data_IF_923719435177
#
_entry.id   IF_923719435177
#
_cell.length_a   1.000
_cell.length_b   1.000
_cell.length_c   1.000
_cell.angle_alpha   90.00
_cell.angle_beta   90.00
_cell.angle_gamma   90.00
#
_symmetry.space_group_name_H-M   'P 1'
#
loop_
_entity.id
_entity.type
_entity.pdbx_description
1 polymer ?
#
# COMPACT_ATOMS: atom_id res chain seq x y z
N UNK A 1 10.09 19.49 13.77
CA UNK A 1 9.64 19.01 15.49
C UNK A 1 7.93 17.99 14.67
N UNK A 2 7.55 18.57 14.57
CA UNK A 2 5.78 18.59 14.41
C UNK A 2 5.37 17.16 13.62
N UNK A 3 6.35 17.79 11.94
CA UNK A 3 6.27 16.40 11.18
C UNK A 3 6.39 15.66 11.39
N UNK A 4 7.84 15.59 12.56
CA UNK A 4 8.31 14.36 12.66
C UNK A 4 7.92 13.52 13.91
N UNK A 5 7.73 14.46 14.60
CA UNK A 5 6.94 13.79 15.78
C UNK A 5 5.54 13.26 15.90
N UNK A 6 5.04 13.04 14.44
CA UNK A 6 3.81 12.37 14.02
C UNK A 6 3.87 10.84 13.57
N UNK A 7 5.14 10.38 13.22
CA UNK A 7 5.93 8.98 12.60
C UNK A 7 6.93 8.90 13.72
N UNK A 8 7.05 9.31 14.91
CA UNK A 8 8.61 8.69 15.72
C UNK A 8 8.15 9.82 17.02
N UNK A 9 7.71 9.08 17.95
CA UNK A 9 7.49 9.99 18.88
C UNK A 9 8.86 10.44 19.36
N UNK A 10 8.84 11.37 20.00
CA UNK A 10 10.03 12.50 19.97
C UNK A 10 9.99 13.28 21.42
N UNK A 11 11.30 12.66 22.43
CA UNK A 11 11.16 13.14 23.54
C UNK A 11 12.09 14.57 23.39
N UNK A 12 12.06 15.13 24.55
CA UNK A 12 12.75 16.76 24.48
C UNK A 12 14.14 16.35 25.50
N UNK A 13 14.99 16.66 24.75
CA UNK A 13 16.35 16.45 25.18
C UNK A 13 17.08 17.87 25.05
N UNK A 14 17.01 18.82 26.68
CA UNK A 14 17.68 20.16 26.26
C UNK A 14 16.91 20.92 24.77
N UNK A 15 17.88 21.65 24.33
CA UNK A 15 17.54 22.31 23.32
C UNK A 15 16.96 21.33 21.90
N UNK A 16 17.19 19.77 21.31
CA UNK A 16 16.75 19.53 21.36
C UNK A 16 15.73 18.32 21.16
N UNK A 17 15.19 17.36 19.98
CA UNK A 17 14.51 16.40 20.65
C UNK A 17 14.97 14.46 20.29
N UNK A 18 14.90 13.69 20.64
CA UNK A 18 15.53 12.77 20.73
C UNK A 18 14.10 11.40 20.35
N UNK A 19 14.78 10.77 19.96
CA UNK A 19 14.07 9.03 19.68
C UNK A 19 15.50 8.31 19.15
N UNK A 20 14.82 6.62 19.06
CA UNK A 20 15.17 6.08 18.10
C UNK A 20 15.01 5.88 16.84
N UNK A 21 15.81 6.04 16.08
CA UNK A 21 16.34 6.02 14.47
C UNK A 21 15.12 5.31 14.05
N UNK A 22 14.24 6.02 12.75
CA UNK A 22 13.53 4.94 12.05
C UNK A 22 13.71 4.56 10.69
N UNK A 23 14.74 4.55 10.22
CA UNK A 23 15.63 4.56 9.20
C UNK A 23 16.60 3.04 9.76
N UNK A 24 17.03 2.78 10.96
CA UNK A 24 17.61 2.19 11.69
C UNK A 24 17.19 1.59 12.75
N UNK A 25 17.86 -0.35 12.91
CA UNK A 25 17.04 -0.83 13.96
C UNK A 25 18.19 -0.24 15.43
N UNK A 26 17.53 0.37 16.53
CA UNK A 26 18.76 0.66 17.63
C UNK A 26 17.75 0.77 19.19
N UNK A 27 18.56 0.20 19.62
CA UNK A 27 17.83 0.31 21.48
C UNK A 27 18.05 1.51 21.87
N UNK A 28 18.86 2.29 22.14
CA UNK A 28 19.56 3.81 22.48
C UNK A 28 19.12 4.73 21.45
N UNK A 29 18.34 5.70 21.98
CA UNK A 29 17.88 7.29 21.03
C UNK A 29 18.99 7.45 20.43
N UNK A 30 19.34 7.60 18.85
CA UNK A 30 20.59 8.43 18.47
C UNK A 30 19.74 9.71 17.58
N UNK A 31 18.71 9.20 17.30
CA UNK A 31 18.11 10.27 15.96
C UNK A 31 17.53 11.50 17.06
N UNK A 32 18.04 12.57 16.17
CA UNK A 32 17.83 13.84 17.08
C UNK A 32 17.31 14.98 15.77
N UNK A 33 16.08 15.38 16.17
CA UNK A 33 15.55 16.58 15.60
C UNK A 33 16.13 17.80 16.23
N UNK A 34 16.27 18.95 15.54
CA UNK A 34 16.47 20.75 16.29
C UNK A 34 16.26 21.13 15.58
N UNK A 35 14.68 21.87 16.63
CA UNK A 35 14.12 22.78 15.67
C UNK A 35 14.50 24.23 15.46
N UNK A 36 15.34 24.82 16.08
CA UNK A 36 16.48 25.79 15.59
C UNK A 36 17.02 25.41 13.75
N UNK A 37 17.62 24.62 14.13
CA UNK A 37 18.26 24.12 12.60
C UNK A 37 17.43 23.41 11.45
N UNK A 38 16.20 23.58 11.91
CA UNK A 38 14.95 22.75 11.29
C UNK A 38 15.91 21.25 10.30
N UNK A 39 16.20 20.93 10.81
CA UNK A 39 16.82 19.45 10.31
C UNK A 39 16.76 18.32 11.70
N UNK A 40 17.00 16.80 11.45
CA UNK A 40 17.02 15.66 11.78
C UNK A 40 18.57 14.95 11.33
N UNK A 41 19.14 14.59 12.52
CA UNK A 41 20.60 13.87 12.02
C UNK A 41 20.57 12.59 12.72
N UNK A 42 20.57 12.03 12.95
CA UNK A 42 20.90 10.47 13.21
C UNK A 42 22.80 9.54 13.58
N UNK A 43 22.98 9.66 14.10
CA UNK A 43 24.07 9.44 14.72
C UNK A 43 24.86 8.22 15.20
N UNK A 44 23.56 7.17 14.88
CA UNK A 44 23.78 6.05 14.57
C UNK A 44 24.01 5.50 13.17
N UNK A 45 22.93 5.65 12.05
CA UNK A 45 23.17 5.03 10.80
C UNK A 45 23.28 6.78 10.01
N UNK A 46 23.59 8.13 10.21
CA UNK A 46 24.09 8.93 9.62
C UNK A 46 22.73 9.70 8.88
N UNK A 47 22.06 8.87 8.62
CA UNK A 47 20.39 9.68 8.27
C UNK A 47 20.13 11.10 8.66
N UNK A 48 20.46 11.97 7.81
CA UNK A 48 19.91 13.67 8.17
C UNK A 48 18.99 13.78 6.82
N UNK A 49 18.48 15.35 6.94
CA UNK A 49 17.58 16.25 6.35
C UNK A 49 16.70 17.06 6.82
N UNK A 50 15.72 17.70 6.09
CA UNK A 50 14.82 18.60 6.47
C UNK A 50 13.31 17.45 6.53
N UNK A 51 12.33 18.02 7.17
CA UNK A 51 11.11 17.66 7.40
C UNK A 51 10.91 16.81 5.59
N UNK A 52 11.36 17.61 4.64
CA UNK A 52 10.62 17.35 2.97
C UNK A 52 11.36 16.00 3.25
N UNK A 53 12.78 15.84 3.33
CA UNK A 53 13.51 14.87 3.19
C UNK A 53 13.00 13.05 4.02
N UNK A 54 12.66 13.67 5.28
CA UNK A 54 12.43 13.21 6.05
C UNK A 54 10.99 12.45 5.49
N UNK A 55 10.03 12.57 5.21
CA UNK A 55 8.69 12.60 4.50
C UNK A 55 8.63 11.56 3.59
N UNK A 56 10.20 12.39 2.28
CA UNK A 56 10.39 11.41 1.63
C UNK A 56 10.81 10.18 1.48
N UNK A 57 11.83 9.80 2.72
CA UNK A 57 12.45 8.67 3.30
C UNK A 57 11.92 7.91 4.09
N UNK A 58 10.51 8.32 4.93
CA UNK A 58 10.14 7.78 5.82
C UNK A 58 9.15 6.92 4.99
N UNK A 59 7.93 7.40 4.22
CA UNK A 59 7.10 7.14 3.27
C UNK A 59 7.37 6.57 2.08
N UNK A 60 8.59 6.98 1.37
CA UNK A 60 9.09 6.27 0.07
C UNK A 60 8.61 7.42 -0.73
N UNK A 61 8.18 8.68 -0.33
CA UNK A 61 7.47 9.72 -1.73
C UNK A 61 8.76 10.45 -2.39
N UNK A 62 7.84 10.83 -3.82
CA UNK A 62 8.65 11.86 -4.25
C UNK A 62 8.63 13.05 -3.73
N UNK A 63 9.65 14.29 -3.96
CA UNK A 63 10.26 15.20 -3.21
C UNK A 63 8.49 16.01 -3.94
N UNK A 64 8.22 15.94 -4.56
CA UNK A 64 6.53 16.51 -5.06
C UNK A 64 5.37 16.27 -4.55
N UNK A 65 5.41 14.65 -4.06
CA UNK A 65 4.47 14.43 -3.25
C UNK A 65 4.29 14.57 -1.82
N UNK A 66 5.86 14.27 -1.14
CA UNK A 66 6.05 14.74 0.07
C UNK A 66 5.77 16.88 0.28
N UNK A 67 6.34 17.47 -0.68
CA UNK A 67 5.89 18.88 -0.38
C UNK A 67 4.43 19.08 -0.51
N UNK A 68 3.93 18.15 -1.43
CA UNK A 68 1.92 18.60 -1.36
C UNK A 68 1.61 18.23 0.19
N UNK A 69 2.09 16.73 0.30
CA UNK A 69 1.23 16.55 1.87
C UNK A 69 1.89 17.14 2.97
N UNK A 70 2.73 17.98 2.94
CA UNK A 70 3.29 19.09 3.93
C UNK A 70 2.68 20.12 3.77
N UNK A 71 2.41 20.64 2.25
CA UNK A 71 1.95 22.13 1.88
C UNK A 71 0.16 21.65 2.63
N UNK A 72 -0.43 20.58 2.36
CA UNK A 72 -1.53 20.10 2.82
C UNK A 72 -2.33 20.40 4.20
N UNK A 73 -1.36 20.00 4.69
CA UNK A 73 -1.08 19.71 6.84
C UNK A 73 -0.83 21.09 7.09
N UNK A 74 -0.35 22.01 6.54
CA UNK A 74 -0.18 23.58 6.54
C UNK A 74 -0.91 24.18 6.17
N UNK A 75 -2.20 23.79 5.66
CA UNK A 75 -3.37 24.26 4.65
C UNK A 75 -2.32 25.30 3.87
N UNK A 76 -1.28 24.87 3.28
CA UNK A 76 -0.70 25.96 2.22
C UNK A 76 -1.43 25.18 0.69
N UNK A 77 -1.39 25.88 -0.30
CA UNK A 77 -1.27 25.16 -1.59
C UNK A 77 0.05 25.46 -2.03
N UNK A 78 0.33 24.22 -3.14
CA UNK A 78 1.74 24.29 -3.59
C UNK A 78 1.35 25.24 -4.91
N UNK A 79 1.89 25.98 -5.76
CA UNK A 79 1.93 26.84 -6.85
C UNK A 79 2.13 25.52 -8.35
N UNK A 80 0.86 25.37 -8.65
CA UNK A 80 1.17 24.29 -10.02
C UNK A 80 1.92 24.58 -11.27
N UNK A 81 3.02 23.88 -11.24
CA UNK A 81 3.94 23.73 -11.97
C UNK A 81 3.19 23.54 -13.86
N UNK A 82 3.61 24.54 -14.67
CA UNK A 82 2.71 24.25 -16.01
C UNK A 82 3.47 23.23 -17.06
N UNK A 83 2.99 22.16 -16.74
CA UNK A 83 3.42 20.63 -17.41
C UNK A 83 2.58 19.52 -17.70
N UNK A 84 1.62 18.80 -16.06
CA UNK A 84 0.82 17.91 -16.09
C UNK A 84 -0.47 18.79 -15.02
N UNK A 85 -1.38 17.98 -15.99
CA UNK A 85 -3.00 18.33 -15.82
C UNK A 85 -2.96 17.15 -14.55
N UNK A 86 -2.99 17.30 -13.23
CA UNK A 86 -3.29 16.43 -12.13
C UNK A 86 -4.91 17.36 -11.87
N UNK A 87 -5.98 16.65 -12.25
CA UNK A 87 -7.14 17.05 -11.63
C UNK A 87 -7.43 17.49 -10.86
N UNK A 88 -7.83 18.71 -10.25
CA UNK A 88 -8.54 19.92 -9.32
C UNK A 88 -8.71 18.80 -8.43
N UNK A 89 -8.04 18.44 -7.36
CA UNK A 89 -8.74 17.69 -5.87
C UNK A 89 -8.82 18.56 -5.16
N UNK A 90 -10.29 19.18 -4.67
CA UNK A 90 -10.81 19.99 -3.47
C UNK A 90 -10.21 18.77 -2.41
N UNK A 91 -9.34 19.96 -1.27
CA UNK A 91 -9.01 18.99 0.14
C UNK A 91 -9.44 18.67 0.54
N UNK A 92 -10.92 19.14 0.80
CA UNK A 92 -12.15 18.27 1.41
C UNK A 92 -12.57 16.94 0.56
N UNK A 93 -12.62 17.26 -0.56
CA UNK A 93 -12.87 15.49 -1.24
C UNK A 93 -12.33 14.14 -0.92
N UNK A 94 -10.99 14.56 -0.44
CA UNK A 94 -9.78 13.54 -0.62
C UNK A 94 -9.99 12.93 0.98
N UNK A 95 -10.20 13.95 1.78
CA UNK A 95 -10.90 13.08 3.40
C UNK A 95 -11.96 12.65 3.28
N UNK A 96 -12.84 13.34 2.86
CA UNK A 96 -14.17 12.42 2.64
C UNK A 96 -14.17 10.85 1.98
N UNK A 97 -13.55 10.96 0.68
CA UNK A 97 -13.02 9.91 -0.16
C UNK A 97 -12.08 8.55 1.04
N UNK A 98 -11.80 9.22 1.84
CA UNK A 98 -10.86 8.12 2.80
C UNK A 98 -11.63 7.68 4.02
N UNK A 99 -12.49 8.46 4.39
CA UNK A 99 -13.43 8.34 5.47
C UNK A 99 -14.43 7.24 5.12
N UNK A 100 -14.95 7.44 3.73
CA UNK A 100 -15.26 6.87 3.01
C UNK A 100 -15.01 4.93 2.86
N UNK A 101 -13.81 5.14 2.40
CA UNK A 101 -13.21 3.59 2.36
C UNK A 101 -12.72 2.93 3.56
N UNK A 102 -12.50 3.92 4.84
CA UNK A 102 -11.95 3.39 6.03
C UNK A 102 -13.44 2.85 6.72
N UNK A 103 -14.69 3.44 6.18
CA UNK A 103 -15.99 2.78 6.95
C UNK A 103 -16.44 1.77 5.95
N UNK A 104 -16.37 1.52 4.77
CA UNK A 104 -16.51 0.37 3.86
C UNK A 104 -15.46 -0.45 4.38
N UNK A 105 -14.08 -0.10 4.34
CA UNK A 105 -12.91 -1.51 5.26
C UNK A 105 -13.73 -2.28 6.56
N UNK A 106 -14.06 -1.15 7.30
CA UNK A 106 -14.59 -2.21 8.65
C UNK A 106 -15.84 -2.70 8.15
N UNK A 107 -16.63 -2.01 7.92
CA UNK A 107 -18.11 -2.89 7.33
C UNK A 107 -17.32 -4.61 7.06
N UNK A 108 -16.50 -4.54 6.13
CA UNK A 108 -15.81 -5.71 5.35
C UNK A 108 -15.04 -6.47 6.64
N UNK A 109 -14.58 -5.93 7.16
CA UNK A 109 -14.16 -6.97 8.36
C UNK A 109 -15.14 -7.36 9.18
N UNK A 110 -16.37 -6.20 9.86
CA UNK A 110 -17.06 -7.23 10.34
C UNK A 110 -18.06 -8.45 9.71
N UNK A 111 -18.32 -8.47 8.42
CA UNK A 111 -19.07 -9.30 7.72
C UNK A 111 -18.00 -10.28 7.62
N UNK A 112 -16.96 -10.53 7.78
CA UNK A 112 -15.81 -11.46 7.56
C UNK A 112 -16.44 -12.28 8.58
N UNK A 113 -16.21 -11.60 10.16
CA UNK A 113 -16.45 -12.17 11.53
C UNK A 113 -17.45 -13.15 11.69
N UNK A 114 -18.58 -12.41 10.79
CA UNK A 114 -20.07 -12.96 10.90
C UNK A 114 -20.19 -13.73 9.45
N UNK A 115 -19.36 -13.77 8.79
CA UNK A 115 -19.48 -15.44 7.93
C UNK A 115 -18.80 -16.50 7.78
N UNK A 116 -19.60 -17.33 8.89
CA UNK A 116 -19.28 -18.56 8.84
C UNK A 116 -17.91 -19.44 7.02
N UNK A 117 -18.64 -19.35 6.16
CA UNK A 117 -18.52 -19.32 4.99
C UNK A 117 -16.98 -18.70 4.38
N UNK A 118 -17.36 -17.76 4.68
CA UNK A 118 -16.02 -16.75 4.66
C UNK A 118 -14.43 -17.44 5.78
N UNK A 119 -14.58 -17.80 6.48
CA UNK A 119 -14.17 -17.96 7.96
C UNK A 119 -13.32 -19.50 7.73
N UNK A 120 -13.82 -20.15 6.86
CA UNK A 120 -13.80 -21.52 6.57
C UNK A 120 -13.13 -21.71 5.12
N UNK A 121 -13.35 -20.42 4.07
CA UNK A 121 -12.51 -20.05 2.51
C UNK A 121 -10.80 -19.67 3.36
N UNK A 122 -11.11 -18.84 4.06
CA UNK A 122 -9.90 -18.40 5.07
C UNK A 122 -9.27 -19.83 5.32
N UNK A 123 -9.59 -20.08 6.43
CA UNK A 123 -9.18 -21.75 6.95
C UNK A 123 -8.27 -22.67 5.86
N UNK A 124 -9.54 -22.95 4.93
CA UNK A 124 -9.01 -23.66 3.44
C UNK A 124 -7.60 -23.46 2.77
N UNK A 125 -7.29 -21.74 2.93
CA UNK A 125 -6.64 -20.99 2.11
C UNK A 125 -5.41 -21.35 2.92
N UNK A 126 -5.26 -21.66 4.31
CA UNK A 126 -4.60 -21.71 4.98
C UNK A 126 -3.84 -20.20 5.73
N UNK A 127 -5.09 -19.03 6.17
CA UNK A 127 -5.09 -18.10 6.16
C UNK A 127 -5.13 -18.01 7.55
N UNK A 128 -4.54 -17.57 8.94
CA UNK A 128 -4.56 -17.37 10.24
C UNK A 128 -5.12 -15.86 10.49
N UNK A 129 -6.36 -16.05 11.61
CA UNK A 129 -6.83 -14.83 11.85
C UNK A 129 -5.31 -14.29 11.84
N UNK A 130 -4.52 -14.14 12.52
CA UNK A 130 -3.48 -13.11 13.06
C UNK A 130 -3.03 -12.20 11.54
N UNK A 131 -2.68 -13.06 10.26
CA UNK A 131 -2.56 -12.52 8.95
C UNK A 131 -3.58 -12.13 8.62
N UNK A 132 -4.68 -12.54 8.56
CA UNK A 132 -5.99 -11.43 8.19
C UNK A 132 -6.11 -10.51 8.74
N UNK A 133 -6.01 -10.25 10.19
CA UNK A 133 -6.12 -9.04 11.25
C UNK A 133 -5.23 -8.22 10.53
N UNK A 134 -3.69 -8.22 10.48
CA UNK A 134 -2.47 -8.00 9.76
C UNK A 134 -2.74 -7.20 8.41
N UNK A 135 -3.49 -7.60 7.59
CA UNK A 135 -3.80 -6.98 6.19
C UNK A 135 -4.85 -6.53 6.30
N UNK A 136 -5.59 -6.47 7.39
CA UNK A 136 -7.01 -5.78 7.61
C UNK A 136 -8.03 -6.46 6.69
N UNK A 137 -8.26 -7.59 6.29
CA UNK A 137 -9.08 -8.64 5.24
C UNK A 137 -10.46 -8.80 5.54
N UNK A 138 -11.14 -8.38 5.09
CA UNK A 138 -12.62 -8.27 5.05
C UNK A 138 -13.45 -9.44 4.44
N UNK A 139 -14.89 -9.07 3.88
CA UNK A 139 -15.57 -10.11 3.09
C UNK A 139 -16.43 -9.37 2.61
N UNK A 140 -16.88 -9.15 1.54
CA UNK A 140 -18.22 -8.59 0.49
C UNK A 140 -19.47 -9.22 0.46
N UNK A 141 -20.31 -8.93 1.63
CA UNK A 141 -21.29 -10.45 1.22
C UNK A 141 -22.72 -10.13 -0.07
N UNK A 142 -23.11 -11.68 -0.20
CA UNK A 142 -23.78 -11.98 -1.70
C UNK A 142 -24.76 -11.05 -1.79
N UNK A 143 -24.95 -10.00 -2.68
CA UNK A 143 -26.01 -9.04 -2.78
C UNK A 143 -25.59 -7.91 -3.20
N UNK A 144 -26.54 -7.34 -4.06
CA UNK A 144 -26.42 -6.28 -4.46
C UNK A 144 -26.45 -4.85 -4.29
N UNK A 145 -26.87 -4.38 -2.75
CA UNK A 145 -26.85 -2.98 -2.00
C UNK A 145 -26.24 -3.47 -0.64
N UNK A 146 -25.35 -4.04 -0.55
CA UNK A 146 -25.09 -4.42 0.97
C UNK A 146 -24.63 -3.25 1.69
N UNK A 147 -24.05 -2.14 0.73
CA UNK A 147 -22.87 -1.09 1.67
C UNK A 147 -24.25 -0.02 2.28
N UNK A 148 -25.17 -0.08 1.63
CA UNK A 148 -26.53 0.87 1.92
C UNK A 148 -26.83 0.67 3.40
N UNK A 149 -26.29 -0.43 4.17
CA UNK A 149 -26.68 -0.98 5.64
C UNK A 149 -25.29 0.45 6.25
N UNK A 150 -24.27 0.51 5.68
CA UNK A 150 -23.42 1.48 6.15
C UNK A 150 -23.16 3.13 6.06
N UNK A 151 -23.82 3.45 4.21
CA UNK A 151 -24.41 4.56 3.91
C UNK A 151 -25.56 4.66 3.57
N UNK A 152 -26.02 5.69 4.53
CA UNK A 152 -27.72 5.50 4.32
C UNK A 152 -28.32 6.02 2.88
N UNK A 153 -27.07 7.28 2.67
CA UNK A 153 -27.07 7.91 1.10
C UNK A 153 -26.52 6.72 0.27
N UNK A 154 -27.23 5.98 -0.35
CA UNK A 154 -26.18 5.08 -1.11
C UNK A 154 -26.16 5.74 -2.51
N UNK A 155 -27.07 7.04 -3.04
CA UNK A 155 -26.81 7.38 -3.88
C UNK A 155 -25.93 8.59 -4.00
N UNK A 156 -25.04 8.93 -3.25
CA UNK A 156 -24.02 9.83 -3.10
C UNK A 156 -23.33 9.50 -4.17
N UNK A 157 -22.82 10.27 -4.86
CA UNK A 157 -22.00 10.36 -6.04
C UNK A 157 -20.38 9.81 -5.42
N UNK A 158 -20.00 10.22 -3.91
CA UNK A 158 -18.74 9.82 -3.59
C UNK A 158 -18.47 8.25 -3.74
N UNK A 159 -19.38 7.46 -3.68
CA UNK A 159 -19.54 5.96 -3.39
C UNK A 159 -18.99 5.06 -4.64
N UNK A 160 -19.52 6.19 -5.61
CA UNK A 160 -19.29 5.74 -7.19
C UNK A 160 -17.80 6.68 -7.49
N UNK A 161 -16.85 7.29 -6.92
CA UNK A 161 -15.74 7.97 -7.32
C UNK A 161 -15.14 7.52 -6.07
N UNK A 162 -15.44 6.93 -5.08
CA UNK A 162 -14.64 6.01 -4.59
C UNK A 162 -14.22 4.69 -4.81
N UNK A 163 -15.03 4.29 -6.08
CA UNK A 163 -14.97 3.11 -6.47
C UNK A 163 -15.84 1.76 -5.74
N UNK A 164 -16.81 2.09 -5.28
CA UNK A 164 -17.57 1.31 -4.24
C UNK A 164 -18.42 0.65 -4.91
N UNK A 165 -19.77 1.69 -5.70
CA UNK A 165 -20.38 1.49 -6.34
C UNK A 165 -20.39 1.81 -7.63
N UNK A 166 -21.43 0.52 -8.68
CA UNK A 166 -20.98 0.98 -10.07
C UNK A 166 -22.48 1.49 -9.93
N UNK A 167 -22.45 2.44 -11.36
CA UNK A 167 -23.74 3.34 -11.95
C UNK A 167 -23.73 2.35 -13.10
N UNK A 168 -25.01 1.53 -13.67
CA UNK A 168 -25.33 0.71 -15.06
C UNK A 168 -25.92 2.14 -16.18
N UNK A 169 -25.83 1.77 -17.50
CA UNK A 169 -26.86 2.76 -18.43
C UNK A 169 -27.62 2.87 -18.35
N UNK A 170 -28.82 2.26 -17.37
CA UNK A 170 -30.15 2.41 -17.07
C UNK A 170 -30.03 2.85 -15.28
N UNK A 171 -29.08 3.48 -14.76
CA UNK A 171 -28.83 4.17 -13.54
C UNK A 171 -29.11 3.66 -12.53
N UNK A 172 -29.15 2.48 -12.64
CA UNK A 172 -29.09 1.76 -11.13
C UNK A 172 -27.93 1.65 -10.36
N UNK A 173 -27.88 1.53 -9.22
CA UNK A 173 -26.36 1.42 -8.85
C UNK A 173 -26.44 0.14 -8.00
N UNK A 174 -24.97 -0.34 -7.73
CA UNK A 174 -25.19 -1.64 -7.06
C UNK A 174 -23.80 -1.65 -6.46
N UNK A 175 -23.36 -2.46 -5.49
CA UNK A 175 -21.95 -2.73 -5.18
C UNK A 175 -21.25 -3.23 -5.70
N UNK A 176 -19.91 -2.83 -5.78
CA UNK A 176 -18.66 -3.41 -6.84
C UNK A 176 -18.31 -4.72 -6.52
N UNK A 177 -18.33 -4.75 -5.23
CA UNK A 177 -17.72 -6.41 -4.74
C UNK A 177 -18.88 -7.00 -3.90
N UNK A 178 -18.85 -8.20 -4.76
CA UNK A 178 -20.10 -9.23 -4.34
C UNK A 178 -19.76 -10.14 -3.96
N UNK A 179 -19.72 -11.13 -2.72
CA UNK A 179 -19.34 -12.59 -2.35
C UNK A 179 -17.88 -12.87 -2.33
N UNK A 180 -16.92 -11.55 -2.40
CA UNK A 180 -15.54 -11.46 -2.09
C UNK A 180 -15.16 -11.54 -0.67
N UNK A 181 -14.08 -11.96 -0.98
CA UNK A 181 -12.72 -12.07 0.67
C UNK A 181 -12.15 -10.22 0.00
N UNK A 182 -12.74 -9.40 0.89
CA UNK A 182 -11.76 -8.19 0.60
C UNK A 182 -10.42 -8.05 1.36
N UNK A 183 -9.37 -7.28 0.61
CA UNK A 183 -8.10 -7.09 0.73
C UNK A 183 -8.13 -5.50 0.65
N UNK A 184 -8.00 -4.90 1.67
CA UNK A 184 -7.88 -3.11 1.26
C UNK A 184 -6.12 -2.90 0.77
N UNK A 185 -6.45 -2.44 0.51
CA UNK A 185 -4.86 -1.49 -0.55
C UNK A 185 -4.44 -0.37 0.46
N UNK A 186 -3.25 0.11 1.20
CA UNK A 186 -3.28 0.88 2.24
C UNK A 186 -1.94 1.55 1.70
N UNK A 187 -2.27 2.84 1.53
CA UNK A 187 -1.03 3.33 1.47
C UNK A 187 0.21 4.30 2.32
N UNK A 188 1.17 4.21 2.07
CA UNK A 188 2.33 4.86 3.01
C UNK A 188 1.86 5.65 4.06
N UNK A 189 0.49 6.37 4.34
CA UNK A 189 0.08 7.10 5.28
C UNK A 189 -0.62 6.13 6.21
N UNK A 190 -0.80 4.84 6.08
CA UNK A 190 -1.82 4.37 6.31
C UNK A 190 -3.30 4.40 5.87
N UNK A 191 -3.64 5.06 5.17
CA UNK A 191 -5.42 5.20 4.99
C UNK A 191 -5.41 3.86 3.99
N UNK A 192 -6.53 3.49 3.56
CA UNK A 192 -7.62 2.53 2.80
C UNK A 192 -7.67 3.57 1.49
N UNK A 193 -7.08 3.14 0.21
CA UNK A 193 -6.98 3.77 -0.56
C UNK A 193 -8.03 2.82 -2.01
N UNK A 194 -7.86 1.94 -1.87
CA UNK A 194 -8.45 0.96 -2.92
C UNK A 194 -9.00 -0.16 -1.81
N UNK A 195 -9.30 -1.21 -2.77
CA UNK A 195 -9.74 -2.92 -2.51
C UNK A 195 -9.37 -3.90 -3.43
N UNK A 196 -8.99 -4.98 -3.02
CA UNK A 196 -8.61 -6.11 -3.95
C UNK A 196 -9.51 -6.94 -3.38
N UNK A 197 -10.68 -7.78 -4.51
CA UNK A 197 -11.68 -8.53 -4.13
C UNK A 197 -11.38 -10.15 -4.60
N UNK A 198 -11.26 -11.00 -3.95
CA UNK A 198 -11.19 -12.56 -4.51
C UNK A 198 -12.11 -13.18 -4.35
N UNK A 199 -12.81 -14.04 -5.60
CA UNK A 199 -14.16 -14.46 -5.55
C UNK A 199 -13.78 -15.82 -4.30
N UNK A 200 -14.42 -16.19 -3.92
CA UNK A 200 -14.77 -17.11 -2.70
C UNK A 200 -14.56 -18.43 -3.15
N UNK A 201 -16.06 -18.81 -4.09
CA UNK A 201 -16.30 -20.03 -5.15
C UNK A 201 -15.46 -19.86 -6.49
N UNK A 202 -16.89 -20.16 -7.15
CA UNK A 202 -17.29 -20.33 -8.14
C UNK A 202 -17.27 -18.98 -9.14
N UNK A 203 -16.69 -18.07 -10.19
CA UNK A 203 -17.15 -17.04 -10.78
C UNK A 203 -16.12 -16.40 -11.45
N UNK A 204 -16.07 -15.63 -12.28
CA UNK A 204 -15.51 -14.67 -13.30
C UNK A 204 -15.47 -13.04 -12.80
N UNK A 205 -14.66 -12.33 -12.60
CA UNK A 205 -13.07 -12.73 -12.61
C UNK A 205 -12.91 -12.80 -11.12
N UNK A 206 -11.64 -13.93 -11.47
CA UNK A 206 -11.20 -14.50 -9.87
C UNK A 206 -11.20 -13.40 -9.29
N UNK A 207 -10.16 -12.44 -9.69
CA UNK A 207 -9.47 -11.14 -8.78
C UNK A 207 -10.54 -10.13 -9.75
N UNK A 208 -10.76 -8.63 -8.62
CA UNK A 208 -10.91 -7.56 -9.07
C UNK A 208 -10.82 -6.78 -8.52
N UNK A 209 -10.36 -5.86 -8.92
CA UNK A 209 -9.98 -4.24 -8.28
C UNK A 209 -10.16 -3.31 -8.16
N UNK A 210 -10.71 -2.61 -7.13
CA UNK A 210 -10.62 -1.14 -7.46
C UNK A 210 -10.54 -0.27 -8.63
N UNK A 211 -11.50 0.22 -9.35
CA UNK A 211 -10.91 0.89 -9.99
C UNK A 211 -9.64 2.26 -10.36
N UNK A 212 -9.22 3.23 -11.02
CA UNK A 212 -8.14 4.53 -10.89
C UNK A 212 -9.18 5.37 -9.56
N UNK A 213 -8.69 5.88 -8.93
CA UNK A 213 -9.84 6.99 -8.47
C UNK A 213 -8.89 7.69 -8.01
N UNK A 214 -9.02 9.14 -7.55
CA UNK A 214 -8.51 10.23 -6.81
C UNK A 214 -7.60 10.10 -5.58
N UNK A 215 -7.89 8.54 -5.03
CA UNK A 215 -7.05 8.03 -4.04
C UNK A 215 -6.04 6.85 -4.71
N UNK A 216 -6.23 6.33 -5.59
CA UNK A 216 -5.85 5.09 -6.24
C UNK A 216 -5.54 5.17 -7.62
N UNK A 217 -3.85 4.85 -7.83
CA UNK A 217 -3.11 4.41 -9.51
C UNK A 217 -2.49 3.38 -9.21
N UNK A 218 -2.88 2.44 -10.01
CA UNK A 218 -2.50 0.90 -10.00
C UNK A 218 -1.58 1.42 -10.47
N UNK A 219 -0.83 1.71 -11.34
CA UNK A 219 1.05 2.30 -11.84
C UNK A 219 1.61 3.22 -10.86
N UNK A 220 0.96 3.31 -9.19
CA UNK A 220 2.14 4.07 -8.40
C UNK A 220 2.22 3.30 -7.34
N UNK A 221 1.02 3.06 -6.94
CA UNK A 221 0.48 1.48 -5.44
C UNK A 221 0.97 0.38 -5.29
N UNK A 222 1.52 -0.03 -4.59
CA UNK A 222 2.31 -1.23 -3.89
C UNK A 222 1.65 -2.00 -3.04
N UNK A 223 0.91 -3.19 -3.11
CA UNK A 223 0.07 -3.61 -1.67
C UNK A 223 1.05 -4.16 -1.29
N UNK A 224 0.81 -4.50 0.37
CA UNK A 224 2.03 -4.71 1.39
C UNK A 224 3.02 -4.00 1.88
N UNK A 225 3.14 -2.58 0.94
CA UNK A 225 4.29 -1.55 1.20
C UNK A 225 4.06 -1.29 3.06
N UNK A 226 3.35 -0.98 3.16
CA UNK A 226 3.21 -0.40 4.89
C UNK A 226 3.56 -1.57 5.46
N UNK A 227 2.86 -2.70 5.34
CA UNK A 227 3.24 -4.10 6.00
C UNK A 227 4.31 -4.52 6.49
N UNK A 228 5.20 -4.13 4.93
CA UNK A 228 6.23 -4.69 4.76
C UNK A 228 7.30 -3.70 5.11
N UNK A 229 7.27 -2.84 5.39
CA UNK A 229 8.28 -1.50 5.90
C UNK A 229 9.47 -1.79 6.84
N UNK A 230 9.12 -2.70 7.78
CA UNK A 230 9.74 -3.08 9.03
C UNK A 230 11.03 -3.58 7.97
N UNK A 231 10.79 -4.81 7.67
CA UNK A 231 11.01 -6.32 7.24
C UNK A 231 11.95 -5.57 5.92
N UNK A 232 11.46 -4.52 5.41
CA UNK A 232 12.66 -3.97 4.01
C UNK A 232 13.86 -3.16 4.59
N UNK A 233 13.84 -2.63 5.69
CA UNK A 233 14.84 -2.02 6.57
C UNK A 233 15.44 -3.09 7.26
N UNK A 234 15.02 -4.25 7.47
CA UNK A 234 15.85 -5.28 8.32
C UNK A 234 16.58 -5.48 7.40
N UNK A 235 16.11 -6.26 5.73
CA UNK A 235 16.70 -6.90 4.95
C UNK A 235 17.38 -6.51 3.54
N UNK A 236 17.30 -5.25 4.11
CA UNK A 236 17.44 -3.87 2.66
C UNK A 236 17.30 -4.62 1.60
N UNK A 237 16.12 -5.56 1.27
CA UNK A 237 15.89 -6.23 0.02
C UNK A 237 13.95 -6.15 0.16
N UNK A 238 13.95 -5.42 -0.95
CA UNK A 238 11.96 -6.05 -1.29
C UNK A 238 12.31 -7.09 -2.31
N UNK A 239 10.88 -7.88 -1.93
CA UNK A 239 10.67 -8.84 -2.91
C UNK A 239 9.44 -8.63 -3.44
N UNK A 240 8.87 -8.88 -4.79
CA UNK A 240 7.94 -8.05 -5.54
C UNK A 240 7.54 -9.32 -6.07
N UNK A 241 6.09 -9.52 -6.16
CA UNK A 241 5.40 -10.51 -6.70
C UNK A 241 3.91 -10.36 -7.24
N UNK A 242 3.10 -10.80 -8.03
CA UNK A 242 2.29 -10.29 -8.60
C UNK A 242 0.65 -10.68 -7.77
N UNK A 243 0.89 -10.96 -7.17
CA UNK A 243 -0.73 -11.07 -6.48
C UNK A 243 -0.59 -10.95 -4.50
N UNK A 244 -1.88 -10.70 -4.47
CA UNK A 244 -2.08 -10.06 -2.82
C UNK A 244 -2.10 -11.35 -1.87
N UNK A 245 -2.31 -12.77 -2.27
CA UNK A 245 -1.87 -13.61 -1.61
C UNK A 245 -0.66 -14.18 -1.62
N UNK A 246 0.14 -14.46 -2.67
CA UNK A 246 1.62 -14.55 -2.69
C UNK A 246 2.15 -13.53 -1.77
N UNK A 247 2.04 -12.30 -1.18
CA UNK A 247 2.28 -11.61 0.20
C UNK A 247 2.02 -12.31 0.92
N UNK A 248 0.50 -12.36 1.71
CA UNK A 248 0.13 -12.65 2.54
C UNK A 248 0.74 -14.01 2.94
N UNK A 249 0.83 -14.79 2.00
CA UNK A 249 1.33 -16.57 2.29
C UNK A 249 2.65 -15.80 2.77
N UNK A 250 3.74 -15.60 2.13
CA UNK A 250 5.27 -14.96 2.18
C UNK A 250 4.66 -14.67 3.66
N UNK A 251 4.46 -13.33 3.99
CA UNK A 251 4.18 -12.98 5.08
C UNK A 251 4.00 -13.75 6.86
N UNK A 252 2.74 -14.06 6.14
CA UNK A 252 2.65 -15.47 7.43
C UNK A 252 3.71 -16.20 7.63
N UNK A 253 4.80 -16.72 6.29
CA UNK A 253 5.13 -17.63 6.92
C UNK A 253 6.92 -17.40 7.14
N UNK A 254 6.91 -15.73 7.76
CA UNK A 254 8.31 -15.28 7.61
C UNK A 254 9.04 -14.12 6.71
N UNK A 255 8.67 -14.19 5.45
CA UNK A 255 8.67 -13.30 4.46
C UNK A 255 8.39 -12.08 4.59
N UNK A 256 8.35 -11.34 5.09
CA UNK A 256 7.90 -9.95 5.87
C UNK A 256 8.22 -8.93 4.82
N UNK A 257 8.88 -8.63 4.16
CA UNK A 257 9.30 -7.99 2.99
C UNK A 257 9.03 -8.10 1.69
N UNK A 258 8.22 -9.02 1.17
CA UNK A 258 7.08 -9.15 0.31
C UNK A 258 6.28 -7.67 0.28
N UNK A 259 6.32 -7.22 -1.33
CA UNK A 259 4.99 -6.54 -1.97
C UNK A 259 4.62 -6.91 -2.82
N UNK A 260 3.67 -7.16 -3.80
CA UNK A 260 3.16 -7.05 -5.15
C UNK A 260 2.42 -5.60 -5.89
N UNK A 261 2.28 -5.99 -7.11
CA UNK A 261 2.06 -4.89 -7.84
C UNK A 261 0.35 -4.98 -7.95
N UNK A 262 -0.56 -4.25 -8.55
CA UNK A 262 -2.02 -4.29 -8.46
C UNK A 262 -2.84 -4.59 -9.66
N UNK A 263 -2.11 -5.97 -10.41
CA UNK A 263 -3.30 -6.15 -11.54
C UNK A 263 -2.37 -5.44 -12.79
N UNK A 264 -1.36 -4.89 -12.62
CA UNK A 264 -0.47 -4.28 -13.69
C UNK A 264 1.11 -4.83 -13.80
N UNK A 265 1.63 -4.70 -14.88
CA UNK A 265 3.02 -4.91 -15.17
C UNK A 265 3.82 -3.91 -14.10
N UNK A 266 4.94 -4.42 -13.45
CA UNK A 266 5.70 -3.39 -12.69
C UNK A 266 6.57 -1.87 -13.61
N UNK A 267 5.75 -0.97 -13.09
CA UNK A 267 6.49 0.18 -13.33
C UNK A 267 7.64 0.53 -12.91
N UNK A 268 8.18 1.57 -13.76
CA UNK A 268 9.56 2.52 -13.55
C UNK A 268 9.01 2.85 -11.75
N UNK A 269 7.98 3.52 -11.91
CA UNK A 269 7.51 4.27 -10.12
C UNK A 269 7.31 3.25 -8.92
N UNK A 270 6.90 2.35 -9.35
CA UNK A 270 7.01 1.25 -8.15
C UNK A 270 8.51 1.08 -8.07
N UNK A 271 9.40 1.01 -8.34
CA UNK A 271 10.74 0.35 -8.70
C UNK A 271 11.75 1.85 -8.28
N UNK A 272 11.32 2.79 -8.47
CA UNK A 272 11.77 3.94 -7.54
C UNK A 272 11.12 4.15 -6.40
N UNK A 273 10.16 3.97 -6.22
CA UNK A 273 9.51 3.81 -4.82
C UNK A 273 10.28 3.09 -3.80
N UNK A 274 10.58 1.69 -4.90
CA UNK A 274 11.40 0.93 -3.72
C UNK A 274 12.34 0.79 -3.60
N UNK A 275 13.35 1.14 -4.80
CA UNK A 275 14.78 1.34 -4.51
C UNK A 275 15.18 2.54 -3.70
N UNK A 276 13.72 3.85 -2.75
CA UNK A 276 14.17 4.94 -1.80
C UNK A 276 13.97 4.38 -0.46
N UNK A 277 14.28 3.16 -0.68
CA UNK A 277 13.91 2.01 0.87
C UNK A 277 14.82 0.95 1.16
N UNK A 278 15.08 0.78 0.07
CA UNK A 278 16.07 -0.34 -0.05
C UNK A 278 16.93 -0.67 -1.00
N UNK A 279 18.35 -1.11 -1.07
CA UNK A 279 19.34 -1.18 -2.28
C UNK A 279 19.21 -2.42 -2.89
N UNK A 280 18.23 -3.49 -2.98
CA UNK A 280 18.05 -4.51 -3.45
C UNK A 280 16.52 -4.99 -3.87
N UNK A 281 15.47 -5.20 -5.11
CA UNK A 281 15.08 -5.73 -5.18
C UNK A 281 14.89 -7.26 -5.85
N UNK A 282 14.24 -8.05 -5.25
CA UNK A 282 14.01 -9.67 -5.75
C UNK A 282 12.46 -9.32 -6.73
N UNK A 283 12.40 -9.82 -7.96
CA UNK A 283 11.65 -10.24 -8.67
C UNK A 283 11.00 -11.45 -8.44
N UNK A 284 9.79 -11.88 -7.99
CA UNK A 284 9.38 -13.50 -7.43
C UNK A 284 8.36 -13.45 -8.17
N UNK A 285 8.92 -14.16 -9.75
CA UNK A 285 6.90 -14.42 -10.26
C UNK A 285 6.49 -15.57 -10.50
N UNK A 286 5.56 -16.17 -10.97
CA UNK A 286 4.78 -17.29 -11.25
C UNK A 286 5.97 -18.08 -12.28
N UNK A 287 5.88 -19.90 -11.84
CA UNK A 287 6.91 -20.21 -12.78
C UNK A 287 6.92 -20.49 -13.76
N UNK A 288 5.44 -20.17 -14.49
CA UNK A 288 4.82 -19.95 -16.49
C UNK A 288 5.60 -19.45 -17.01
N UNK A 289 4.95 -19.51 -18.43
CA UNK A 289 5.54 -18.21 -19.52
C UNK A 289 4.78 -17.18 -19.33
N UNK A 290 3.70 -16.81 -18.69
CA UNK A 290 3.31 -15.76 -18.56
C UNK A 290 4.15 -14.37 -16.84
N UNK A 291 4.55 -15.53 -16.04
CA UNK A 291 5.59 -14.51 -15.24
C UNK A 291 6.96 -14.93 -15.70
N UNK A 292 7.28 -15.50 -16.84
CA UNK A 292 8.89 -15.12 -17.18
C UNK A 292 8.34 -13.97 -18.02
N UNK A 293 7.00 -13.55 -19.11
CA UNK A 293 7.21 -12.07 -19.39
C UNK A 293 6.78 -11.04 -19.10
N UNK A 294 6.08 -11.26 -17.60
CA UNK A 294 6.12 -10.35 -16.70
C UNK A 294 7.63 -9.97 -15.85
N UNK A 295 8.58 -10.64 -16.00
CA UNK A 295 10.20 -10.67 -15.38
C UNK A 295 10.96 -9.62 -16.79
N UNK A 296 10.79 -10.00 -17.42
CA UNK A 296 11.00 -9.64 -18.54
C UNK A 296 10.68 -8.15 -18.77
N UNK A 297 9.09 -7.36 -18.71
CA UNK A 297 8.86 -6.28 -18.55
C UNK A 297 9.21 -5.43 -17.23
N UNK A 298 9.79 -6.57 -16.16
CA UNK A 298 9.67 -6.34 -14.91
C UNK A 298 11.43 -4.95 -15.10
N UNK A 299 12.39 -6.18 -15.45
CA UNK A 299 13.56 -5.48 -16.65
C UNK A 299 13.48 -4.20 -16.93
N UNK A 300 12.70 -4.32 -18.11
CA UNK A 300 12.98 -3.21 -18.89
C UNK A 300 12.43 -1.93 -18.51
N UNK A 301 11.14 -1.99 -17.46
CA UNK A 301 10.82 -0.84 -16.91
C UNK A 301 11.50 -0.53 -15.27
N UNK A 302 12.35 -1.13 -15.24
CA UNK A 302 13.32 -0.82 -14.22
C UNK A 302 15.30 -0.03 -14.90
N UNK A 303 14.79 -0.04 -15.59
CA UNK A 303 16.35 0.10 -16.00
C UNK A 303 16.52 1.49 -15.94
N UNK A 304 15.65 2.56 -16.53
CA UNK A 304 15.36 3.80 -16.31
C UNK A 304 15.42 4.01 -14.64
N UNK A 305 15.13 3.99 -13.40
CA UNK A 305 15.25 3.71 -11.76
C UNK A 305 16.14 2.86 -11.14
N UNK A 306 17.18 2.47 -12.02
CA UNK A 306 18.36 1.98 -11.70
C UNK A 306 19.58 2.56 -11.68
N UNK A 307 19.95 3.11 -10.46
CA UNK A 307 21.07 3.95 -10.08
C UNK A 307 22.47 3.02 -9.68
N UNK A 308 23.79 3.09 -9.59
CA UNK A 308 24.78 3.02 -9.08
C UNK A 308 24.48 2.10 -7.57
N UNK A 309 24.90 1.57 -6.97
CA UNK A 309 25.12 0.75 -6.04
C UNK A 309 23.34 -0.04 -5.84
N UNK A 310 22.64 0.27 -6.62
CA UNK A 310 21.19 -0.24 -6.41
C UNK A 310 21.10 -1.78 -7.35
N UNK A 311 20.74 -2.76 -7.13
CA UNK A 311 20.59 -4.32 -7.58
C UNK A 311 18.89 -4.88 -7.68
N UNK A 312 19.19 -5.23 -9.01
CA UNK A 312 17.79 -6.41 -9.02
C UNK A 312 18.13 -7.59 -9.34
N UNK A 313 17.64 -8.57 -8.87
CA UNK A 313 17.82 -10.14 -9.25
C UNK A 313 16.45 -10.70 -9.49
N UNK A 314 15.94 -11.71 -10.31
CA UNK A 314 14.99 -12.32 -10.33
C UNK A 314 14.92 -13.98 -9.99
N UNK A 315 13.83 -14.42 -9.23
CA UNK A 315 13.96 -15.61 -9.20
C UNK A 315 12.82 -16.28 -10.11
N UNK A 316 12.90 -17.46 -10.87
CA UNK A 316 12.15 -18.07 -11.27
C UNK A 316 11.51 -19.59 -10.45
N UNK A 317 10.75 -19.63 -10.28
CA UNK A 317 9.83 -20.75 -9.21
C UNK A 317 9.81 -21.93 -10.02
N UNK A 318 9.71 -23.11 -9.73
CA UNK A 318 9.86 -24.43 -10.36
C UNK A 318 8.47 -24.02 -11.08
N UNK A 319 8.23 -24.97 -12.69
CA UNK A 319 6.92 -24.91 -13.26
C UNK A 319 6.03 -25.42 -12.46
N UNK A 320 4.56 -24.37 -12.87
CA UNK A 320 3.35 -24.80 -11.97
C UNK A 320 3.32 -23.96 -10.86
N UNK A 321 4.64 -23.81 -9.92
CA UNK A 321 4.58 -23.43 -8.84
C UNK A 321 4.47 -21.31 -8.88
N UNK A 322 3.63 -20.61 -7.91
CA UNK A 322 3.45 -19.74 -7.65
C UNK A 322 4.26 -19.58 -5.92
N UNK A 323 4.09 -18.18 -5.92
CA UNK A 323 4.75 -17.72 -4.19
C UNK A 323 4.19 -18.34 -3.34
N UNK A 324 2.74 -18.43 -3.40
CA UNK A 324 1.89 -19.08 -2.20
C UNK A 324 2.26 -20.02 -1.64
N UNK A 325 2.27 -21.35 -3.32
CA UNK A 325 1.88 -22.51 -3.55
C UNK A 325 3.65 -23.43 -2.89
N UNK A 326 4.51 -22.35 -3.33
CA UNK A 326 6.18 -23.09 -3.19
C UNK A 326 6.54 -22.48 -1.66
N UNK A 327 5.81 -21.46 -0.45
CA UNK A 327 6.30 -21.13 0.29
C UNK A 327 5.84 -22.35 1.58
N UNK A 328 4.53 -23.11 1.14
CA UNK A 328 3.56 -23.99 2.12
C UNK A 328 4.50 -25.15 2.12
#
# INVERSE_FOLDING_TARGET
VEVIDRYVPLKKAGANHVACCPFHSEKSPSFTVSPTKQFYHCFGCGAHGTAISFVMEYQGLGFVDAVKDLATRAGMQVPESEGRSFKDEKPGQTRTLIEIMARAAQYYKDQLKASQRAIEYCKKRGLTGEVAARFGMGYAPDGWQNLQAVFPDYNADELKVAGLVIENDAGRRYDRFRDRLMIPIINPKGDIIAFGGRIIDQGEPKYLNSPETPLFEKGRELFGLPQARQALRETDTAIVTEGYMDVIALAQNGVGNAVATLGTATTATHVTKLLRQVDRIVFCFDGDNAGRKAAWRALENSLEALADNKRLAFVFLPQDDDPDSYIR
#
